data_IF_490318482763
#
_entry.id   IF_490318482763
#
_cell.length_a   1.000
_cell.length_b   1.000
_cell.length_c   1.000
_cell.angle_alpha   90.00
_cell.angle_beta   90.00
_cell.angle_gamma   90.00
#
_symmetry.space_group_name_H-M   'P 1'
#
loop_
_entity.id
_entity.type
_entity.pdbx_description
1 polymer ?
#
# COMPACT_ATOMS: atom_id res chain seq x y z
N UNK A 1 -6.83 21.52 24.87
CA UNK A 1 -5.52 20.83 24.94
C UNK A 1 -5.58 20.19 23.56
N UNK A 2 -4.66 20.85 22.58
CA UNK A 2 -4.88 20.03 21.02
C UNK A 2 -4.33 18.93 21.34
N UNK A 3 -5.06 17.54 20.91
CA UNK A 3 -4.76 16.44 20.50
C UNK A 3 -4.45 16.21 19.46
N UNK A 4 -2.79 16.49 18.83
CA UNK A 4 -2.01 16.61 17.98
C UNK A 4 -1.31 15.62 18.04
N UNK A 5 -2.33 14.20 17.85
CA UNK A 5 -1.68 13.09 17.38
C UNK A 5 -1.42 12.86 15.93
N UNK A 6 -0.48 13.69 15.21
CA UNK A 6 -0.21 13.61 14.04
C UNK A 6 0.04 12.68 13.28
N UNK A 7 -0.90 11.73 12.88
CA UNK A 7 -0.70 10.72 11.71
C UNK A 7 0.26 11.20 10.67
N UNK A 8 1.06 10.12 10.34
CA UNK A 8 1.80 10.76 9.24
C UNK A 8 0.79 10.48 7.76
N UNK A 9 1.10 12.48 7.53
CA UNK A 9 0.40 13.16 6.56
C UNK A 9 0.74 12.32 5.13
N UNK A 10 1.72 11.45 4.93
CA UNK A 10 1.59 10.87 4.23
C UNK A 10 1.11 9.38 3.87
N UNK A 11 0.65 9.08 4.29
CA UNK A 11 -0.23 7.80 4.21
C UNK A 11 -1.74 8.25 4.01
N UNK A 12 -2.39 9.54 4.11
CA UNK A 12 -3.36 9.91 3.38
C UNK A 12 -3.04 10.08 1.46
N UNK A 13 -1.58 10.19 1.05
CA UNK A 13 -1.14 10.21 0.04
C UNK A 13 -0.51 9.04 -0.91
N UNK A 14 -1.09 8.12 -0.55
CA UNK A 14 -0.45 6.59 -0.67
C UNK A 14 -1.69 6.49 -1.84
N UNK A 15 -0.88 5.98 -3.23
CA UNK A 15 -1.66 5.52 -4.39
C UNK A 15 -2.31 4.04 -4.51
N UNK A 16 -2.24 3.63 -3.41
CA UNK A 16 -2.66 1.99 -3.02
C UNK A 16 -3.72 2.17 -2.57
N UNK A 17 -4.25 3.40 -1.91
CA UNK A 17 -5.94 3.94 -1.39
C UNK A 17 -6.83 3.73 -2.48
N UNK A 18 -7.87 3.45 -2.22
CA UNK A 18 -9.16 3.52 -3.16
C UNK A 18 -9.26 2.08 -4.22
N UNK A 19 -9.36 2.39 -5.51
CA UNK A 19 -9.77 1.72 -6.61
C UNK A 19 -8.24 0.59 -6.51
N UNK A 20 -6.93 0.58 -5.93
CA UNK A 20 -5.72 -0.24 -6.26
C UNK A 20 -5.73 -0.92 -4.89
N UNK A 21 -6.21 -0.98 -3.70
CA UNK A 21 -6.22 -1.43 -2.43
C UNK A 21 -6.65 -3.11 -2.97
N UNK A 22 -7.46 -3.35 -3.73
CA UNK A 22 -7.39 -5.20 -4.05
C UNK A 22 -6.07 -5.57 -4.65
N UNK A 23 -5.24 -4.86 -4.83
CA UNK A 23 -4.25 -5.17 -5.36
C UNK A 23 -2.94 -5.49 -4.31
N UNK A 24 -3.39 -4.56 -3.50
CA UNK A 24 -2.41 -4.57 -1.97
C UNK A 24 -2.59 -5.60 -0.70
N UNK A 25 -4.25 -6.17 -0.72
CA UNK A 25 -4.78 -7.10 0.38
C UNK A 25 -4.93 -8.13 -0.54
N UNK A 26 -4.61 -9.49 -0.49
CA UNK A 26 -5.59 -10.55 -1.09
C UNK A 26 -6.74 -10.48 -0.94
N UNK A 27 -7.44 -11.27 -1.73
CA UNK A 27 -9.13 -11.47 -1.45
C UNK A 27 -9.19 -12.81 -0.02
N UNK A 28 -10.47 -12.35 0.84
CA UNK A 28 -11.06 -13.30 1.73
C UNK A 28 -11.28 -15.12 1.04
N UNK A 29 -11.57 -15.55 -0.05
CA UNK A 29 -11.32 -16.22 -0.69
C UNK A 29 -9.35 -17.24 -1.20
N UNK A 30 -9.32 -18.26 -1.75
CA UNK A 30 -8.21 -18.61 -1.82
C UNK A 30 -7.61 -18.13 -3.12
N UNK A 31 -6.92 -17.75 -3.44
CA UNK A 31 -6.27 -17.13 -4.40
C UNK A 31 -5.11 -18.41 -5.36
N UNK A 32 -5.34 -18.33 -6.49
CA UNK A 32 -4.10 -19.23 -7.33
C UNK A 32 -2.56 -18.68 -7.42
N UNK A 33 -1.66 -19.53 -7.07
CA UNK A 33 -0.55 -19.08 -7.74
C UNK A 33 -0.47 -17.31 -8.33
N UNK A 34 -0.50 -17.74 -9.54
CA UNK A 34 -0.84 -16.87 -10.82
C UNK A 34 -1.48 -15.93 -10.55
N UNK A 35 -2.62 -15.85 -10.13
CA UNK A 35 -2.96 -14.95 -10.16
C UNK A 35 -2.60 -13.74 -9.11
N UNK A 36 -1.95 -14.51 -7.62
CA UNK A 36 -1.15 -14.02 -6.78
C UNK A 36 0.17 -13.19 -7.33
N UNK A 37 0.78 -13.99 -8.16
CA UNK A 37 1.50 -13.54 -9.08
C UNK A 37 1.55 -12.43 -10.17
N UNK A 38 0.41 -12.03 -10.55
CA UNK A 38 -0.50 -10.97 -11.49
C UNK A 38 -1.21 -9.84 -10.42
N UNK A 39 -1.52 -10.45 -9.68
CA UNK A 39 -1.86 -9.13 -8.16
C UNK A 39 -0.82 -8.08 -7.80
N UNK A 40 0.23 -9.34 -7.30
CA UNK A 40 1.90 -8.58 -7.26
C UNK A 40 2.21 -7.56 -8.25
N UNK A 41 2.48 -7.91 -9.52
CA UNK A 41 2.87 -7.20 -10.27
C UNK A 41 2.48 -6.49 -10.42
N UNK A 42 1.20 -6.09 -10.47
CA UNK A 42 0.07 -4.95 -10.62
C UNK A 42 0.49 -4.04 -9.11
N UNK A 43 0.49 -4.90 -8.35
CA UNK A 43 0.54 -4.03 -6.76
C UNK A 43 2.15 -2.61 -7.45
N UNK A 44 3.63 -3.55 -7.45
CA UNK A 44 4.35 -3.22 -7.70
C UNK A 44 4.38 -1.94 -8.52
N UNK A 45 3.39 -2.14 -9.95
CA UNK A 45 3.72 -1.05 -10.46
C UNK A 45 2.91 0.30 -10.15
N UNK A 46 2.11 0.14 -9.51
CA UNK A 46 1.55 0.71 -8.77
C UNK A 46 2.71 1.81 -7.41
N UNK A 47 2.98 1.03 -6.84
CA UNK A 47 3.92 1.21 -6.00
C UNK A 47 5.20 2.42 -6.32
N UNK A 48 5.79 1.96 -7.51
CA UNK A 48 6.71 2.78 -7.98
C UNK A 48 6.33 3.78 -8.51
N UNK A 49 5.26 4.26 -8.77
CA UNK A 49 5.21 5.75 -8.78
C UNK A 49 4.34 6.08 -8.13
N UNK A 50 3.91 5.86 -7.03
CA UNK A 50 3.71 6.70 -5.87
C UNK A 50 4.28 7.85 -4.89
N UNK A 51 3.46 8.92 -4.85
CA UNK A 51 4.59 9.93 -4.54
C UNK A 51 5.59 9.61 -2.76
N UNK A 52 4.91 8.80 -2.25
CA UNK A 52 5.04 8.44 -1.00
C UNK A 52 5.58 7.49 -0.60
N UNK A 53 6.43 6.80 -1.78
CA UNK A 53 7.29 5.65 -1.99
C UNK A 53 8.21 5.03 -0.79
N UNK A 54 8.96 6.16 -0.55
CA UNK A 54 9.93 6.41 0.38
C UNK A 54 9.86 6.22 1.49
N UNK A 55 8.85 6.99 2.11
CA UNK A 55 8.13 7.28 3.47
C UNK A 55 7.11 5.77 4.12
N UNK A 56 6.66 5.01 3.19
CA UNK A 56 5.80 4.21 3.26
C UNK A 56 7.03 2.82 3.45
N UNK A 57 8.32 3.08 2.74
CA UNK A 57 9.09 2.10 2.72
C UNK A 57 9.60 1.86 3.96
N UNK A 58 10.46 3.12 4.54
CA UNK A 58 11.01 3.54 5.64
C UNK A 58 10.08 3.23 6.68
N UNK A 59 9.12 3.47 7.07
CA UNK A 59 8.21 3.06 7.79
C UNK A 59 7.71 1.46 8.17
N UNK A 60 7.76 0.98 6.96
CA UNK A 60 7.44 -0.55 6.55
C UNK A 60 8.35 -1.81 6.90
N UNK A 61 10.04 -0.84 6.55
CA UNK A 61 10.96 -1.48 7.36
C UNK A 61 11.11 -1.58 9.31
N UNK A 62 10.46 -0.02 9.71
CA UNK A 62 10.80 0.04 11.34
C UNK A 62 9.88 -0.68 11.85
N UNK A 63 8.78 -1.38 11.38
CA UNK A 63 8.12 -2.12 12.39
C UNK A 63 8.37 -3.91 12.99
#
# INVERSE_FOLDING_TARGET
MAGNCAYPAWQGRGACRGFFANCFFPPSTNERRDEKRRREVRAKAICSNCQVEDECLDYALAI
#
